data_IF_879304496537
#
_entry.id   IF_879304496537
#
_cell.length_a   1.000
_cell.length_b   1.000
_cell.length_c   1.000
_cell.angle_alpha   90.00
_cell.angle_beta   90.00
_cell.angle_gamma   90.00
#
_symmetry.space_group_name_H-M   'P 1'
#
loop_
_entity.id
_entity.type
_entity.pdbx_description
1 polymer ?
#
# COMPACT_ATOMS: atom_id res chain seq x y z
N UNK A 1 -2.17 -30.67 0.80
CA UNK A 1 -2.90 -29.53 0.17
C UNK A 1 -3.34 -28.43 1.35
N UNK A 2 -4.15 -28.63 2.36
CA UNK A 2 -4.79 -28.09 3.02
C UNK A 2 -3.96 -26.90 4.16
N UNK A 3 -2.56 -27.74 4.81
CA UNK A 3 -1.87 -27.11 5.71
C UNK A 3 -1.06 -26.18 5.05
N UNK A 4 -0.59 -26.31 3.68
CA UNK A 4 -0.02 -25.01 2.99
C UNK A 4 -0.72 -24.23 2.60
N UNK A 5 -1.71 -24.35 2.26
CA UNK A 5 -2.44 -23.11 2.44
C UNK A 5 -3.08 -22.45 4.27
N UNK A 6 -3.45 -23.15 4.99
CA UNK A 6 -3.17 -22.66 5.99
C UNK A 6 -2.12 -21.99 6.75
N UNK A 7 -0.64 -22.30 6.28
CA UNK A 7 0.47 -21.39 6.24
C UNK A 7 0.57 -20.41 5.43
N UNK A 8 0.33 -20.32 4.35
CA UNK A 8 0.31 -19.14 2.94
C UNK A 8 -0.61 -18.44 3.94
N UNK A 9 -2.22 -18.66 4.29
CA UNK A 9 -3.34 -17.66 4.71
C UNK A 9 -2.84 -17.12 5.77
N UNK A 10 -2.25 -17.52 6.36
CA UNK A 10 -1.50 -17.09 8.52
C UNK A 10 -0.37 -15.90 8.15
N UNK A 11 0.73 -16.03 7.13
CA UNK A 11 1.51 -15.38 6.24
C UNK A 11 1.31 -14.50 5.59
N UNK A 12 0.25 -14.27 4.62
CA UNK A 12 -0.13 -13.96 3.37
C UNK A 12 0.13 -12.14 4.14
N UNK A 13 -1.12 -12.04 4.86
CA UNK A 13 -0.70 -11.10 5.23
C UNK A 13 0.72 -10.13 5.20
N UNK A 14 2.13 -10.21 6.07
CA UNK A 14 3.39 -10.15 6.49
C UNK A 14 3.96 -10.11 4.66
N UNK A 15 3.99 -10.96 4.11
CA UNK A 15 4.51 -11.11 2.84
C UNK A 15 3.84 -9.78 2.13
N UNK A 16 2.41 -9.49 2.07
CA UNK A 16 1.64 -8.70 1.23
C UNK A 16 2.52 -6.75 2.06
N UNK A 17 2.46 -6.96 3.46
CA UNK A 17 3.37 -5.66 3.84
C UNK A 17 4.32 -5.62 3.38
N UNK A 18 5.52 -6.71 3.52
CA UNK A 18 6.63 -6.57 2.78
C UNK A 18 6.57 -6.27 1.27
N UNK A 19 6.14 -6.97 0.23
CA UNK A 19 5.91 -6.66 -0.68
C UNK A 19 5.88 -4.89 -1.45
N UNK A 20 4.45 -4.73 -0.82
CA UNK A 20 3.86 -3.53 -0.60
C UNK A 20 4.90 -2.27 -0.30
N UNK A 21 5.62 -2.83 0.91
CA UNK A 21 6.79 -1.24 1.07
C UNK A 21 8.00 -1.66 0.33
N UNK A 22 8.53 -2.41 -0.20
CA UNK A 22 9.61 -2.19 -0.67
C UNK A 22 9.42 -1.78 -2.29
N UNK A 23 8.11 -2.35 -3.12
CA UNK A 23 7.63 -1.65 -4.55
C UNK A 23 7.22 -0.37 -4.19
N UNK A 24 6.44 0.23 -3.31
CA UNK A 24 5.86 1.26 -2.95
C UNK A 24 7.36 2.37 -2.61
N UNK A 25 7.96 1.70 -1.90
CA UNK A 25 9.41 2.60 -1.87
C UNK A 25 10.46 2.83 -2.81
N UNK A 26 10.47 1.24 -3.79
CA UNK A 26 10.86 1.84 -4.86
C UNK A 26 10.69 3.09 -5.64
N UNK A 27 8.63 3.00 -6.18
CA UNK A 27 8.01 3.89 -6.96
C UNK A 27 8.16 5.56 -6.19
N UNK A 28 8.56 5.30 -4.78
CA UNK A 28 8.53 7.01 -4.29
C UNK A 28 10.43 7.27 -4.68
N UNK A 29 10.76 6.70 -5.41
CA UNK A 29 11.93 6.78 -6.11
C UNK A 29 11.81 8.25 -7.49
N UNK A 30 10.45 7.61 -7.64
CA UNK A 30 9.95 8.37 -9.09
C UNK A 30 9.15 9.38 -8.73
N UNK A 31 9.34 10.80 -9.51
CA UNK A 31 7.83 11.25 -9.17
C UNK A 31 6.37 11.20 -9.59
N UNK A 32 6.22 10.07 -9.83
CA UNK A 32 4.88 9.65 -10.37
C UNK A 32 4.09 8.66 -8.95
N UNK A 33 3.15 9.61 -8.11
CA UNK A 33 3.07 9.40 -7.24
C UNK A 33 1.39 7.55 -6.95
N UNK A 34 1.44 8.03 -8.07
CA UNK A 34 0.12 7.21 -8.89
C UNK A 34 0.59 5.65 -8.48
N UNK A 35 1.91 5.29 -8.88
CA UNK A 35 2.34 3.78 -8.97
C UNK A 35 2.36 3.44 -7.41
N UNK A 36 2.08 3.98 -6.53
CA UNK A 36 1.78 3.61 -5.36
C UNK A 36 0.82 2.52 -5.43
N UNK A 37 -0.61 2.96 -6.07
CA UNK A 37 -1.71 2.02 -6.22
C UNK A 37 -1.40 0.42 -6.86
N UNK A 38 -0.22 0.88 -7.90
CA UNK A 38 0.35 -0.88 -8.53
C UNK A 38 0.67 -1.39 -7.27
N UNK A 39 1.96 -0.74 -6.76
CA UNK A 39 2.45 -1.21 -5.40
C UNK A 39 1.61 -2.41 -4.53
N UNK A 40 0.21 -1.27 -4.13
CA UNK A 40 -1.25 -1.87 -3.90
C UNK A 40 -1.21 -3.41 -4.10
N UNK A 41 -1.42 -3.29 -5.56
CA UNK A 41 -1.74 -4.19 -6.11
C UNK A 41 -1.05 -5.48 -6.31
N UNK A 42 0.34 -5.53 -6.44
CA UNK A 42 1.14 -6.58 -6.31
C UNK A 42 1.48 -7.29 -4.51
N UNK A 43 1.12 -6.06 -3.73
CA UNK A 43 1.15 -6.55 -2.15
C UNK A 43 -0.27 -7.58 -1.70
N UNK A 44 -1.26 -7.04 -2.54
CA UNK A 44 -2.52 -7.33 -2.64
C UNK A 44 -2.74 -9.30 -3.00
N UNK A 45 -1.83 -8.96 -4.09
CA UNK A 45 -2.49 -10.91 -4.99
C UNK A 45 -1.80 -11.04 -4.02
N UNK A 46 -0.77 -11.21 -3.27
CA UNK A 46 0.04 -12.40 -2.74
C UNK A 46 -0.68 -12.92 -1.84
N UNK A 47 -2.32 -12.37 -1.81
CA UNK A 47 -2.99 -12.71 -0.54
C UNK A 47 -3.97 -13.53 -0.94
N UNK A 48 -4.66 -14.53 -0.05
CA UNK A 48 -6.07 -15.47 -0.80
C UNK A 48 -7.20 -15.13 0.48
N UNK A 49 -7.05 -13.94 1.06
CA UNK A 49 -7.91 -13.18 1.42
C UNK A 49 -7.90 -11.83 1.29
N UNK A 50 -9.57 -11.26 1.10
CA UNK A 50 -9.23 -9.81 0.28
C UNK A 50 -9.50 -8.92 1.76
N UNK A 51 -9.53 -9.11 2.76
CA UNK A 51 -9.14 -8.34 4.16
C UNK A 51 -7.34 -8.17 4.46
N UNK A 52 -6.86 -9.06 4.52
CA UNK A 52 -5.22 -9.77 4.45
C UNK A 52 -4.66 -8.40 3.51
N UNK A 53 -5.30 -8.51 1.86
CA UNK A 53 -4.63 -7.97 1.14
C UNK A 53 -4.34 -6.39 0.89
N UNK A 54 -5.77 -6.15 1.23
CA UNK A 54 -6.49 -4.78 1.43
C UNK A 54 -5.46 -3.84 3.34
N UNK A 55 -5.22 -4.95 3.81
CA UNK A 55 -4.74 -4.15 5.36
C UNK A 55 -3.34 -4.04 5.19
N UNK A 56 -2.98 -5.78 4.53
CA UNK A 56 -1.53 -6.18 4.38
C UNK A 56 -0.62 -4.56 3.56
N UNK A 57 -1.27 -4.71 2.39
CA UNK A 57 -1.13 -3.56 1.41
C UNK A 57 -0.93 -1.89 1.62
N UNK A 58 -2.03 -1.64 2.59
CA UNK A 58 -2.69 -0.44 3.56
C UNK A 58 -0.97 -0.09 4.09
N UNK A 59 -1.00 -0.93 5.15
CA UNK A 59 0.36 -0.78 6.06
C UNK A 59 1.54 -0.68 5.57
N UNK A 60 1.88 -1.03 4.35
CA UNK A 60 3.10 -1.37 3.82
C UNK A 60 3.51 0.05 2.91
N UNK A 61 2.39 -0.01 1.83
CA UNK A 61 2.11 1.62 1.31
C UNK A 61 2.88 2.78 2.51
N UNK A 62 1.89 2.97 3.72
CA UNK A 62 1.77 3.86 4.82
C UNK A 62 3.43 3.84 5.43
N UNK A 63 4.04 2.84 5.83
CA UNK A 63 5.51 2.71 6.81
C UNK A 63 6.50 2.79 5.38
N UNK A 64 6.00 2.54 3.90
CA UNK A 64 6.96 3.17 2.77
C UNK A 64 6.80 5.09 2.68
N UNK A 65 5.67 5.91 2.63
CA UNK A 65 6.00 6.57 2.50
C UNK A 65 6.10 7.50 3.78
N UNK A 66 5.87 6.74 5.42
CA UNK A 66 5.64 7.08 6.33
C UNK A 66 7.63 7.30 6.65
N UNK A 67 8.74 6.48 5.66
CA UNK A 67 9.87 6.36 6.50
C UNK A 67 10.45 7.39 5.60
N UNK A 68 9.49 7.67 3.89
CA UNK A 68 9.96 8.63 2.76
C UNK A 68 9.97 10.08 3.62
N UNK A 69 8.97 10.31 4.01
CA UNK A 69 8.42 11.46 4.66
C UNK A 69 9.59 12.21 5.90
N UNK A 70 9.89 10.98 7.24
CA UNK A 70 10.85 11.15 7.89
C UNK A 70 12.02 11.35 7.35
N UNK A 71 12.32 10.67 6.55
CA UNK A 71 13.69 11.13 5.57
C UNK A 71 13.93 12.49 5.35
N UNK A 72 12.94 12.92 4.30
CA UNK A 72 12.70 13.94 4.13
C UNK A 72 12.84 15.23 5.37
N UNK A 73 11.94 14.63 6.06
CA UNK A 73 11.93 16.00 7.33
C UNK A 73 13.15 16.07 8.05
N UNK A 74 14.05 15.67 7.88
CA UNK A 74 15.13 15.51 9.36
C UNK A 74 16.17 16.00 8.06
N UNK A 75 16.47 15.35 6.74
CA UNK A 75 17.26 15.43 5.67
C UNK A 75 17.08 17.18 5.42
N UNK A 76 16.09 17.81 4.75
CA UNK A 76 15.88 18.63 4.07
C UNK A 76 15.03 19.90 4.62
N UNK A 77 15.07 19.97 6.05
CA UNK A 77 14.12 20.54 6.70
C UNK A 77 12.74 20.72 6.00
N UNK A 78 12.17 19.62 5.13
CA UNK A 78 10.48 19.81 4.54
C UNK A 78 9.55 20.22 5.38
N UNK A 79 9.83 19.79 6.52
CA UNK A 79 8.63 20.77 7.64
C UNK A 79 8.31 22.55 7.36
N UNK A 80 9.63 23.05 6.85
CA UNK A 80 9.29 24.39 6.62
C UNK A 80 8.74 24.13 5.54
N UNK A 81 9.04 24.07 4.81
CA UNK A 81 7.85 24.03 2.83
C UNK A 81 6.65 23.60 3.21
N UNK A 82 6.17 22.70 4.20
CA UNK A 82 5.00 21.97 3.99
C UNK A 82 4.16 23.66 5.08
N UNK A 83 4.97 23.90 6.22
CA UNK A 83 4.41 25.32 6.81
C UNK A 83 4.29 26.60 6.48
N UNK A 84 5.56 26.73 4.91
CA UNK A 84 5.00 27.95 3.98
C UNK A 84 3.89 27.53 3.39
N UNK A 85 3.51 26.09 2.93
CA UNK A 85 2.42 26.02 2.11
C UNK A 85 0.72 25.89 3.18
N UNK A 86 1.16 25.39 4.67
CA UNK A 86 0.10 25.68 5.58
C UNK A 86 -0.42 27.07 5.78
N UNK A 87 0.86 27.86 5.61
CA UNK A 87 0.31 29.58 6.09
C UNK A 87 -0.04 30.40 4.89
N UNK A 88 0.28 29.73 3.62
CA UNK A 88 -0.30 30.04 2.52
C UNK A 88 -1.71 30.09 2.27
N UNK A 89 -2.21 28.84 2.55
CA UNK A 89 -3.46 28.05 2.42
C UNK A 89 -4.83 28.26 3.55
N UNK A 90 -4.03 28.25 4.82
CA UNK A 90 -4.94 28.50 6.26
C UNK A 90 -4.49 29.59 6.63
N UNK A 91 -3.73 30.64 6.51
CA UNK A 91 -3.32 31.81 7.17
C UNK A 91 -2.56 31.60 8.49
N UNK A 92 -2.32 30.11 8.49
CA UNK A 92 -1.87 29.85 10.30
C UNK A 92 -0.30 29.03 10.11
N UNK A 93 0.49 29.58 10.55
CA UNK A 93 1.69 28.58 10.69
C UNK A 93 1.60 27.87 11.88
N UNK A 94 2.34 26.59 11.49
CA UNK A 94 1.99 24.82 12.28
C UNK A 94 1.49 24.28 12.23
N UNK A 95 0.86 23.87 11.07
CA UNK A 95 -0.27 23.30 9.91
C UNK A 95 0.51 22.29 9.42
N UNK A 96 1.69 22.37 9.25
CA UNK A 96 2.49 21.38 8.15
C UNK A 96 2.67 19.81 8.37
N UNK A 97 2.19 19.30 9.46
CA UNK A 97 1.52 18.51 10.27
C UNK A 97 0.42 17.96 9.57
N UNK A 98 -0.16 18.68 9.54
CA UNK A 98 -1.79 18.03 8.97
C UNK A 98 -1.80 17.62 7.23
N UNK A 99 -0.87 18.56 6.30
CA UNK A 99 -0.59 17.98 5.28
C UNK A 99 0.18 16.88 4.98
N UNK A 100 0.80 16.51 5.80
CA UNK A 100 1.80 15.40 5.86
C UNK A 100 0.51 14.52 6.25
N UNK A 101 0.18 14.58 7.41
CA UNK A 101 -1.09 13.54 7.41
C UNK A 101 -2.35 12.97 6.56
N UNK A 102 -2.62 13.83 5.88
CA UNK A 102 -3.63 13.87 4.59
C UNK A 102 -2.18 13.06 3.73
N UNK A 103 -1.43 13.38 3.27
CA UNK A 103 -0.63 12.44 2.68
C UNK A 103 -0.63 11.17 2.85
N UNK A 104 -0.23 10.91 3.95
CA UNK A 104 -0.17 9.82 4.66
C UNK A 104 -1.49 8.71 5.00
N UNK A 105 -2.44 9.56 5.10
CA UNK A 105 -3.86 9.21 4.63
C UNK A 105 -4.08 8.69 3.20
N UNK A 106 -4.13 9.08 2.02
CA UNK A 106 -3.59 9.37 0.77
C UNK A 106 -3.17 7.85 0.16
N UNK A 107 -1.86 7.82 0.93
CA UNK A 107 -1.53 6.58 0.35
C UNK A 107 -1.60 5.38 1.17
N UNK A 108 -2.69 5.07 2.74
CA UNK A 108 -3.40 4.23 2.88
C UNK A 108 -4.23 4.16 2.61
N UNK A 109 -5.70 5.06 1.58
CA UNK A 109 -6.56 4.72 0.70
C UNK A 109 -6.25 3.81 -0.55
N UNK A 110 -5.00 4.55 -0.84
CA UNK A 110 -4.50 3.93 -2.43
C UNK A 110 -3.73 2.28 -2.18
N UNK A 111 -2.86 2.00 -1.06
CA UNK A 111 -2.72 1.04 -0.26
C UNK A 111 -3.85 0.03 -0.41
N UNK A 112 -4.90 0.36 0.52
CA UNK A 112 -6.02 -0.06 0.39
C UNK A 112 -6.77 -0.77 -0.18
N UNK A 113 -6.98 0.22 -1.31
CA UNK A 113 -7.42 -0.14 -2.52
C UNK A 113 -7.18 -1.25 -3.43
N UNK A 114 -5.17 -0.78 -3.85
CA UNK A 114 -4.79 -1.76 -4.60
C UNK A 114 -4.53 -3.32 -4.40
N UNK A 115 -4.62 -3.01 -2.57
CA UNK A 115 -4.54 -4.67 -2.06
C UNK A 115 -6.00 -5.31 -2.52
N UNK A 116 -6.85 -4.33 -2.05
CA UNK A 116 -8.19 -5.28 -2.97
C UNK A 116 -8.45 -5.67 -4.10
N UNK A 117 -8.22 -5.20 -4.33
CA UNK A 117 -8.18 -5.48 -5.95
C UNK A 117 -7.56 -6.13 -6.48
N UNK A 118 -5.92 -6.18 -5.97
CA UNK A 118 -4.86 -7.50 -5.92
C UNK A 118 -5.70 -8.85 -5.57
N UNK A 119 -6.31 -8.49 -4.60
CA UNK A 119 -6.07 -10.12 -4.15
C UNK A 119 -7.75 -10.58 -4.25
N UNK A 120 -8.70 -9.54 -5.39
CA UNK A 120 -10.02 -10.09 -5.55
C UNK A 120 -9.64 -10.50 -7.30
N UNK A 121 -8.34 -9.85 -7.81
CA UNK A 121 -7.90 -10.61 -8.87
C UNK A 121 -7.82 -11.98 -8.84
N UNK A 122 -6.68 -12.33 -8.07
CA UNK A 122 -5.99 -13.61 -7.43
C UNK A 122 -6.81 -14.62 -7.28
N UNK A 123 -8.42 -14.24 -6.65
CA UNK A 123 -9.51 -15.31 -6.48
C UNK A 123 -10.02 -15.55 -7.34
N UNK A 124 -10.67 -14.79 -8.16
CA UNK A 124 -11.40 -14.81 -9.06
C UNK A 124 -10.15 -15.76 -10.12
N UNK A 125 -9.12 -15.35 -10.97
CA UNK A 125 -8.36 -16.40 -11.16
C UNK A 125 -8.35 -17.53 -10.62
N UNK A 126 -8.12 -17.81 -9.46
CA UNK A 126 -8.38 -19.18 -8.40
C UNK A 126 -9.12 -20.21 -8.88
N UNK A 127 -10.45 -19.23 -8.81
CA UNK A 127 -11.77 -20.23 -8.86
C UNK A 127 -11.97 -20.66 -10.68
N UNK A 128 -11.60 -19.17 -11.16
CA UNK A 128 -11.45 -19.79 -12.82
C UNK A 128 -10.39 -21.24 -13.40
N UNK A 129 -9.89 -21.47 -12.69
CA UNK A 129 -8.75 -22.52 -12.58
C UNK A 129 -9.17 -23.53 -12.55
N UNK A 130 -9.85 -23.60 -11.43
CA UNK A 130 -10.83 -24.68 -10.75
C UNK A 130 -11.98 -25.62 -11.72
N UNK A 131 -12.84 -24.68 -12.22
CA UNK A 131 -13.74 -24.97 -13.15
C UNK A 131 -13.45 -25.43 -14.13
N UNK A 132 -12.48 -24.76 -14.68
CA UNK A 132 -11.89 -25.68 -16.20
C UNK A 132 -10.92 -26.43 -16.15
N UNK A 133 -10.43 -27.46 -14.76
CA UNK A 133 -10.02 -28.78 -14.38
C UNK A 133 -11.25 -29.87 -13.75
N UNK A 134 -12.37 -28.99 -13.67
CA UNK A 134 -14.07 -29.62 -13.62
C UNK A 134 -14.19 -30.16 -14.25
N UNK A 135 -14.53 -29.45 -15.54
CA UNK A 135 -15.05 -29.74 -16.73
C UNK A 135 -14.33 -30.94 -17.84
N UNK A 136 -12.85 -30.96 -17.29
CA UNK A 136 -11.99 -31.63 -18.52
C UNK A 136 -12.14 -33.38 -17.63
N UNK A 137 -12.54 -33.51 -17.10
CA UNK A 137 -12.50 -34.92 -16.04
C UNK A 137 -14.02 -35.45 -16.16
#
# INVERSE_FOLDING_TARGET
MNQLKQILDKYSIYFSILVSFIISGLFTLTPLWQLTIIAGIFGGFLCLKMKHGALGSMIGVVLSWGIYILVKIIGNNTNVLFDQLGTLIIGSTGLGFLFILIVLIIGAIFGFLGGFIGSGIRILVENRIIEEKSDSN
#
